data_IF_704999616351
#
_entry.id   IF_704999616351
#
_cell.length_a   1.000
_cell.length_b   1.000
_cell.length_c   1.000
_cell.angle_alpha   90.00
_cell.angle_beta   90.00
_cell.angle_gamma   90.00
#
_symmetry.space_group_name_H-M   'P 1'
#
loop_
_entity.id
_entity.type
_entity.pdbx_description
1 polymer ?
#
# COMPACT_ATOMS: atom_id res chain seq x y z
N UNK A 1 -22.19 -14.90 -39.76
CA UNK A 1 -20.60 -15.79 -39.05
C UNK A 1 -20.12 -14.93 -38.09
N UNK A 2 -19.89 -15.42 -37.47
CA UNK A 2 -19.28 -14.42 -35.99
C UNK A 2 -17.89 -14.94 -36.35
N UNK A 3 -16.90 -14.23 -36.39
CA UNK A 3 -15.61 -14.88 -36.62
C UNK A 3 -15.50 -15.13 -35.12
N UNK A 4 -14.52 -16.51 -34.67
CA UNK A 4 -14.48 -16.64 -33.33
C UNK A 4 -13.05 -16.29 -33.32
N UNK A 5 -12.91 -14.89 -32.59
CA UNK A 5 -11.39 -13.91 -32.27
C UNK A 5 -11.29 -15.05 -31.62
N UNK A 6 -9.80 -15.70 -31.86
CA UNK A 6 -8.84 -16.06 -30.87
C UNK A 6 -8.96 -15.78 -29.56
N UNK A 7 -9.00 -15.90 -28.43
CA UNK A 7 -9.08 -15.38 -27.31
C UNK A 7 -7.30 -14.34 -26.97
N UNK A 8 -7.50 -13.17 -26.98
CA UNK A 8 -6.07 -12.67 -26.91
C UNK A 8 -5.35 -12.87 -25.65
N UNK A 9 -4.43 -13.18 -25.95
CA UNK A 9 -3.50 -14.27 -25.42
C UNK A 9 -3.37 -13.10 -23.72
N UNK A 10 -2.93 -14.12 -22.50
CA UNK A 10 -3.08 -12.70 -21.25
C UNK A 10 -1.77 -12.25 -21.32
N UNK A 11 -2.36 -10.55 -20.61
CA UNK A 11 -1.45 -9.91 -20.21
C UNK A 11 -1.91 -8.76 -19.09
N UNK A 12 -1.11 -8.14 -18.09
CA UNK A 12 -1.16 -7.03 -17.74
C UNK A 12 -0.95 -5.97 -17.80
N UNK A 13 0.03 -5.84 -19.13
CA UNK A 13 0.67 -4.59 -19.75
C UNK A 13 -0.43 -4.83 -20.87
N UNK A 14 -1.23 -5.44 -21.10
CA UNK A 14 -2.47 -5.29 -22.28
C UNK A 14 -3.38 -4.74 -22.04
N UNK A 15 -4.62 -5.19 -22.18
CA UNK A 15 -6.22 -4.62 -22.03
C UNK A 15 -6.25 -3.29 -20.70
N UNK A 16 -6.86 -2.68 -21.34
CA UNK A 16 -6.96 -0.98 -19.89
C UNK A 16 -8.00 -1.96 -18.54
N UNK A 17 -8.35 -3.12 -18.97
CA UNK A 17 -9.63 -3.81 -18.19
C UNK A 17 -8.66 -4.61 -16.30
N UNK A 18 -9.61 -4.46 -15.25
CA UNK A 18 -8.97 -5.34 -14.52
C UNK A 18 -9.02 -6.85 -14.60
N UNK A 19 -9.66 -7.25 -15.65
CA UNK A 19 -9.92 -8.44 -15.67
C UNK A 19 -8.40 -9.69 -15.82
N UNK A 20 -7.54 -9.17 -16.73
CA UNK A 20 -6.44 -9.93 -16.93
C UNK A 20 -5.59 -9.58 -14.93
N UNK A 21 -6.31 -9.12 -14.28
CA UNK A 21 -5.73 -9.26 -12.94
C UNK A 21 -6.45 -9.93 -12.03
N UNK A 22 -7.19 -10.11 -12.30
CA UNK A 22 -8.60 -10.94 -11.95
C UNK A 22 -8.14 -12.73 -12.15
N UNK A 23 -7.86 -13.01 -13.17
CA UNK A 23 -7.53 -14.11 -14.25
C UNK A 23 -5.75 -14.35 -13.34
N UNK A 24 -5.36 -13.84 -13.23
CA UNK A 24 -3.95 -13.78 -12.71
C UNK A 24 -4.17 -14.33 -10.69
N UNK A 25 -5.24 -13.84 -9.83
CA UNK A 25 -5.58 -13.78 -8.74
C UNK A 25 -6.24 -15.03 -8.55
N UNK A 26 -7.30 -15.67 -9.31
CA UNK A 26 -7.75 -16.92 -9.52
C UNK A 26 -6.63 -17.90 -9.76
N UNK A 27 -5.79 -17.97 -10.67
CA UNK A 27 -4.57 -18.70 -11.07
C UNK A 27 -3.63 -18.95 -9.55
N UNK A 28 -3.50 -17.63 -8.87
CA UNK A 28 -2.47 -17.62 -7.61
C UNK A 28 -3.09 -18.16 -6.72
N UNK A 29 -4.23 -18.35 -6.23
CA UNK A 29 -5.21 -18.57 -5.10
C UNK A 29 -5.32 -20.13 -5.45
N UNK A 30 -5.29 -20.68 -6.92
CA UNK A 30 -5.43 -22.13 -7.15
C UNK A 30 -3.76 -22.60 -6.26
N UNK A 31 -3.16 -21.82 -6.72
CA UNK A 31 -1.09 -22.60 -5.95
C UNK A 31 -1.14 -21.88 -4.54
N UNK A 32 -1.82 -21.13 -3.96
CA UNK A 32 -2.07 -21.03 -2.71
C UNK A 32 -2.53 -22.18 -1.93
N UNK A 33 -3.57 -22.82 -2.29
CA UNK A 33 -4.63 -23.69 -1.85
C UNK A 33 -4.08 -24.74 -1.96
N UNK A 34 -3.00 -25.00 -2.57
CA UNK A 34 -2.37 -26.46 -3.62
C UNK A 34 -1.92 -26.93 -2.29
N UNK A 35 -1.94 -27.69 -1.13
CA UNK A 35 -1.20 -28.08 -0.27
C UNK A 35 -0.08 -29.30 -0.61
N UNK A 36 0.00 -29.70 -1.33
CA UNK A 36 0.64 -30.82 -2.28
C UNK A 36 2.13 -30.27 -2.15
N UNK A 37 1.86 -29.18 -2.47
CA UNK A 37 3.07 -28.22 -2.95
C UNK A 37 3.71 -26.91 -1.70
N UNK A 38 5.08 -27.66 -1.32
CA UNK A 38 5.62 -27.12 -0.22
C UNK A 38 5.99 -26.00 0.01
N UNK A 39 5.87 -25.04 1.04
CA UNK A 39 6.47 -23.34 0.87
C UNK A 39 7.79 -23.00 0.72
N UNK A 40 8.66 -24.06 0.73
CA UNK A 40 10.07 -23.92 0.03
C UNK A 40 10.10 -23.91 -1.74
N UNK A 41 9.30 -25.41 -2.16
CA UNK A 41 9.40 -25.54 -3.34
C UNK A 41 8.80 -24.49 -4.28
N UNK A 42 7.86 -23.92 -3.17
CA UNK A 42 6.92 -23.19 -4.37
C UNK A 42 7.76 -21.28 -4.27
N UNK A 43 8.80 -20.96 -3.25
CA UNK A 43 9.49 -20.38 -3.07
C UNK A 43 10.80 -20.44 -4.04
N UNK A 44 11.42 -21.58 -4.20
CA UNK A 44 12.05 -21.47 -5.57
C UNK A 44 11.50 -21.68 -6.92
N UNK A 45 10.41 -21.60 -6.94
CA UNK A 45 10.13 -22.04 -8.23
C UNK A 45 9.59 -20.18 -8.56
N UNK A 46 9.43 -19.92 -7.58
CA UNK A 46 9.01 -18.24 -7.83
C UNK A 46 10.21 -17.46 -8.01
N UNK A 47 11.54 -17.85 -7.29
CA UNK A 47 12.69 -17.44 -7.43
C UNK A 47 13.30 -17.84 -8.79
N UNK A 48 12.77 -19.06 -9.55
CA UNK A 48 13.32 -19.45 -10.64
C UNK A 48 13.11 -18.42 -11.88
N UNK A 49 11.51 -18.45 -11.91
CA UNK A 49 11.18 -17.20 -12.77
C UNK A 49 11.73 -15.66 -12.18
N UNK A 50 11.83 -15.10 -11.43
CA UNK A 50 12.60 -13.98 -11.13
C UNK A 50 14.18 -14.04 -11.58
N UNK A 51 14.75 -14.80 -11.95
CA UNK A 51 16.12 -14.91 -12.69
C UNK A 51 16.14 -14.09 -13.88
N UNK A 52 14.78 -13.85 -14.45
CA UNK A 52 14.71 -13.26 -15.35
C UNK A 52 15.76 -11.86 -15.59
N UNK A 53 15.08 -11.31 -13.98
CA UNK A 53 15.31 -10.07 -14.18
C UNK A 53 17.78 -10.25 -14.31
N UNK A 54 17.71 -10.98 -13.57
CA UNK A 54 19.43 -10.85 -13.61
C UNK A 54 20.16 -11.23 -14.88
N UNK A 55 19.43 -11.25 -16.37
CA UNK A 55 19.58 -10.83 -17.30
C UNK A 55 19.96 -9.94 -17.77
N UNK A 56 21.31 -9.19 -18.57
CA UNK A 56 21.65 -7.80 -18.99
C UNK A 56 20.18 -7.59 -19.76
N UNK A 57 19.80 -7.90 -20.39
CA UNK A 57 18.56 -7.59 -21.72
C UNK A 57 17.59 -7.02 -20.99
N UNK A 58 17.30 -7.56 -20.01
CA UNK A 58 16.03 -6.88 -19.28
C UNK A 58 16.39 -6.36 -18.23
N UNK A 59 17.17 -5.80 -17.50
CA UNK A 59 17.52 -5.02 -17.01
C UNK A 59 16.72 -3.86 -17.04
N UNK A 60 15.93 -3.07 -17.78
CA UNK A 60 15.43 -2.53 -17.91
C UNK A 60 13.68 -2.42 -17.36
N UNK A 61 13.56 -3.77 -17.07
CA UNK A 61 12.30 -4.32 -16.48
C UNK A 61 12.20 -4.41 -15.32
N UNK A 62 13.64 -4.72 -14.73
CA UNK A 62 13.99 -4.71 -13.50
C UNK A 62 13.44 -3.38 -12.75
N UNK A 63 13.57 -2.17 -13.10
CA UNK A 63 13.67 -0.75 -12.35
C UNK A 63 12.15 0.12 -12.88
N UNK A 64 11.50 0.03 -12.44
CA UNK A 64 10.49 1.03 -12.68
C UNK A 64 10.83 2.56 -13.36
N UNK A 65 9.79 3.03 -14.46
CA UNK A 65 9.81 4.30 -14.74
C UNK A 65 9.70 5.30 -13.45
N UNK A 66 8.77 5.48 -13.03
CA UNK A 66 8.61 6.31 -12.04
C UNK A 66 9.83 6.92 -10.94
N UNK A 67 10.29 5.91 -10.41
CA UNK A 67 11.93 6.27 -9.52
C UNK A 67 12.71 7.39 -10.28
N UNK A 68 12.60 7.42 -11.79
CA UNK A 68 13.36 8.25 -12.26
C UNK A 68 13.04 9.82 -11.93
N UNK A 69 11.52 9.71 -11.83
CA UNK A 69 10.87 11.19 -11.20
C UNK A 69 10.91 11.78 -9.70
N UNK A 70 11.49 10.62 -9.09
CA UNK A 70 12.05 11.17 -7.49
C UNK A 70 13.02 12.13 -7.62
N UNK A 71 12.49 13.16 -6.84
CA UNK A 71 13.75 14.54 -7.12
C UNK A 71 14.61 13.77 -6.07
N UNK A 72 14.41 12.90 -4.83
CA UNK A 72 15.32 12.08 -3.81
C UNK A 72 16.80 11.88 -4.61
N UNK A 73 16.14 10.82 -5.65
CA UNK A 73 16.92 9.72 -6.05
C UNK A 73 17.97 10.55 -6.83
N UNK A 74 17.58 11.66 -7.67
CA UNK A 74 18.67 12.65 -8.16
C UNK A 74 19.74 12.92 -6.88
N UNK A 75 19.54 13.04 -5.61
CA UNK A 75 20.39 13.53 -4.83
C UNK A 75 21.28 12.07 -4.46
N UNK A 76 21.02 10.70 -4.40
CA UNK A 76 21.43 9.87 -4.10
C UNK A 76 21.35 8.39 -5.21
N UNK A 77 22.09 8.57 -6.36
CA UNK A 77 21.33 7.99 -6.97
C UNK A 77 22.03 6.32 -7.09
N UNK A 78 22.99 6.16 -6.34
CA UNK A 78 23.49 4.50 -5.73
C UNK A 78 22.49 3.62 -5.15
N UNK A 79 21.59 4.49 -3.88
CA UNK A 79 20.22 3.99 -3.15
C UNK A 79 19.11 3.97 -4.93
N UNK A 80 19.28 3.91 -5.51
CA UNK A 80 17.74 4.21 -6.79
C UNK A 80 18.45 2.70 -7.68
N UNK A 81 19.60 2.31 -7.39
CA UNK A 81 20.27 1.53 -8.27
C UNK A 81 19.96 0.01 -7.68
N UNK A 82 20.15 -0.30 -6.01
CA UNK A 82 20.03 -0.97 -5.25
C UNK A 82 18.40 -1.49 -5.08
N UNK A 83 17.37 -0.62 -5.59
CA UNK A 83 15.63 -1.31 -5.43
C UNK A 83 15.68 -1.79 -6.96
N UNK A 84 15.60 -3.19 -7.00
CA UNK A 84 15.02 -3.98 -8.05
C UNK A 84 13.84 -4.49 -7.97
N UNK A 85 12.99 -5.13 -8.96
CA UNK A 85 11.68 -6.19 -9.11
C UNK A 85 12.37 -7.16 -7.73
N UNK A 86 13.85 -7.63 -7.65
CA UNK A 86 13.58 -9.16 -6.72
C UNK A 86 13.95 -8.48 -5.91
N UNK A 87 14.54 -6.97 -5.02
CA UNK A 87 14.56 -7.14 -3.57
C UNK A 87 13.32 -6.53 -3.30
N UNK A 88 12.14 -5.86 -3.96
CA UNK A 88 10.73 -6.10 -3.62
C UNK A 88 10.29 -7.36 -3.18
N UNK A 89 10.40 -8.07 -3.97
CA UNK A 89 9.72 -9.79 -3.83
C UNK A 89 10.59 -10.19 -2.26
N UNK A 90 11.73 -9.77 -2.49
CA UNK A 90 12.63 -10.53 -1.36
C UNK A 90 11.92 -9.64 0.13
N UNK A 91 11.75 -8.18 -0.21
CA UNK A 91 11.31 -7.36 1.08
C UNK A 91 9.75 -8.17 1.47
N UNK A 92 8.66 -8.39 0.26
CA UNK A 92 7.25 -9.02 0.50
C UNK A 92 7.68 -10.29 1.69
N UNK A 93 8.42 -11.12 1.09
CA UNK A 93 8.69 -12.51 1.84
C UNK A 93 9.26 -12.02 3.52
N UNK A 94 10.06 -11.24 3.10
CA UNK A 94 10.40 -11.28 5.09
C UNK A 94 9.61 -10.00 5.52
N UNK A 95 8.76 -9.15 5.11
CA UNK A 95 7.92 -8.93 5.42
C UNK A 95 6.74 -9.63 6.37
N UNK A 96 6.04 -10.79 5.05
CA UNK A 96 5.48 -11.69 5.95
C UNK A 96 6.28 -12.63 7.04
N UNK A 97 7.48 -13.06 6.80
CA UNK A 97 8.19 -14.19 8.25
C UNK A 97 8.38 -13.14 9.31
N UNK A 98 8.61 -11.76 9.27
CA UNK A 98 8.68 -11.04 10.32
C UNK A 98 7.34 -10.75 11.15
N UNK A 99 5.99 -10.84 10.56
CA UNK A 99 4.56 -10.54 10.66
C UNK A 99 3.98 -11.66 10.75
N UNK A 100 5.18 -12.94 10.64
CA UNK A 100 4.27 -14.46 10.95
C UNK A 100 3.10 -14.32 10.52
N UNK A 101 2.99 -14.01 9.23
CA UNK A 101 1.97 -13.78 7.82
C UNK A 101 2.17 -15.08 7.30
N UNK A 102 1.48 -16.44 7.61
CA UNK A 102 2.12 -18.16 7.25
C UNK A 102 1.40 -17.90 5.46
N UNK A 103 0.26 -17.48 5.41
CA UNK A 103 -0.68 -17.50 4.08
C UNK A 103 0.13 -16.17 3.41
N UNK A 104 0.51 -14.96 3.58
CA UNK A 104 1.07 -14.17 3.19
C UNK A 104 2.18 -14.03 2.55
N UNK A 105 3.27 -15.48 2.97
CA UNK A 105 4.69 -15.71 2.42
C UNK A 105 4.08 -16.61 0.96
N UNK A 106 3.50 -16.99 1.54
CA UNK A 106 3.28 -17.86 0.26
C UNK A 106 2.22 -17.68 -0.76
N UNK A 107 1.68 -16.33 -1.02
CA UNK A 107 0.86 -15.57 -1.73
C UNK A 107 1.66 -14.71 -2.83
N UNK A 108 2.71 -13.54 -2.47
CA UNK A 108 3.33 -13.61 -3.43
C UNK A 108 4.01 -14.18 -4.21
N UNK A 109 4.64 -15.37 -3.81
CA UNK A 109 5.45 -16.69 -4.82
C UNK A 109 4.10 -17.41 -5.28
N UNK A 110 3.09 -17.49 -5.26
CA UNK A 110 1.93 -17.87 -5.64
C UNK A 110 1.87 -17.02 -6.97
N UNK A 111 1.81 -15.51 -6.98
CA UNK A 111 1.38 -14.51 -7.89
C UNK A 111 2.35 -15.06 -8.87
N UNK A 112 3.67 -14.74 -8.08
CA UNK A 112 4.83 -14.81 -9.45
C UNK A 112 4.85 -15.89 -10.60
N UNK A 113 4.50 -17.49 -9.67
CA UNK A 113 4.16 -18.44 -10.71
C UNK A 113 2.71 -18.82 -11.72
N UNK A 114 1.80 -17.76 -11.11
CA UNK A 114 0.98 -18.03 -11.55
C UNK A 114 1.07 -16.59 -12.58
N UNK A 115 1.69 -15.71 -12.93
CA UNK A 115 1.82 -14.82 -14.06
C UNK A 115 2.65 -15.63 -15.30
N UNK A 116 3.45 -16.84 -14.60
CA UNK A 116 4.62 -17.60 -15.30
C UNK A 116 3.90 -18.89 -16.46
N UNK A 117 2.59 -18.93 -15.05
CA UNK A 117 1.96 -20.28 -15.63
C UNK A 117 1.20 -19.84 -17.00
N UNK A 118 0.16 -18.27 -16.55
CA UNK A 118 -0.55 -18.00 -17.51
C UNK A 118 0.44 -17.44 -18.88
N UNK A 119 1.30 -17.08 -19.22
CA UNK A 119 2.07 -17.12 -20.48
C UNK A 119 2.74 -18.45 -20.98
N UNK A 120 2.92 -19.15 -20.26
CA UNK A 120 2.81 -21.02 -21.04
C UNK A 120 2.77 -20.91 -22.09
N UNK A 121 2.57 -20.98 -23.37
CA UNK A 121 2.42 -21.82 -24.47
C UNK A 121 0.89 -22.48 -24.29
N UNK A 122 -0.11 -22.79 -24.59
CA UNK A 122 -1.19 -23.28 -24.81
C UNK A 122 -0.52 -24.18 -25.94
N UNK A 123 -0.21 -25.72 -25.84
CA UNK A 123 0.42 -26.60 -26.77
C UNK A 123 -0.30 -26.92 -27.97
N UNK A 124 -1.00 -26.32 -28.78
CA UNK A 124 -1.75 -26.14 -29.78
C UNK A 124 -0.80 -26.16 -31.05
N UNK A 125 0.39 -27.20 -30.78
CA UNK A 125 0.74 -27.72 -32.15
C UNK A 125 2.08 -26.70 -32.95
N UNK A 126 2.39 -25.28 -32.12
CA UNK A 126 3.16 -24.42 -33.25
C UNK A 126 4.45 -24.68 -32.88
N UNK A 127 5.16 -24.19 -34.29
CA UNK A 127 6.21 -24.61 -34.30
C UNK A 127 7.50 -23.88 -33.53
N UNK A 128 8.67 -24.24 -32.80
CA UNK A 128 9.49 -23.36 -32.25
C UNK A 128 9.58 -22.22 -32.26
N UNK A 129 9.65 -21.44 -31.00
CA UNK A 129 9.31 -19.93 -31.60
C UNK A 129 10.70 -19.64 -32.38
N UNK A 130 10.15 -18.95 -33.28
CA UNK A 130 11.31 -18.15 -33.77
C UNK A 130 12.57 -17.28 -33.12
N UNK A 131 11.97 -17.04 -31.97
CA UNK A 131 13.00 -16.30 -31.28
C UNK A 131 13.06 -16.25 -29.77
N UNK A 132 14.56 -17.14 -29.50
CA UNK A 132 14.32 -17.60 -27.61
C UNK A 132 14.28 -16.44 -27.08
N UNK A 133 14.55 -14.98 -27.01
CA UNK A 133 13.94 -14.37 -26.01
C UNK A 133 12.61 -13.73 -26.00
N UNK A 134 11.95 -14.11 -26.93
CA UNK A 134 10.64 -13.99 -26.86
C UNK A 134 9.45 -13.69 -25.63
N UNK A 135 10.07 -15.33 -25.03
CA UNK A 135 8.99 -15.27 -23.91
C UNK A 135 9.81 -15.19 -22.63
N UNK A 136 11.28 -15.21 -22.27
CA UNK A 136 11.63 -14.33 -21.26
C UNK A 136 11.61 -12.46 -20.98
N UNK A 137 11.16 -12.08 -22.41
CA UNK A 137 10.73 -10.68 -22.35
C UNK A 137 9.77 -10.74 -21.97
N UNK A 138 8.79 -11.61 -22.70
CA UNK A 138 7.12 -11.43 -21.84
C UNK A 138 7.44 -11.64 -20.25
N UNK A 139 7.86 -12.72 -19.78
CA UNK A 139 7.63 -13.07 -18.39
C UNK A 139 8.16 -11.61 -17.76
N UNK A 140 9.52 -10.97 -17.86
CA UNK A 140 9.81 -10.16 -17.55
C UNK A 140 9.06 -8.22 -17.65
N UNK A 141 8.38 -8.46 -18.71
CA UNK A 141 7.60 -7.12 -18.33
C UNK A 141 6.23 -7.54 -17.83
N UNK A 142 6.08 -8.91 -17.75
CA UNK A 142 4.49 -8.61 -16.99
C UNK A 142 4.43 -9.05 -15.55
N UNK A 143 6.22 -9.73 -14.99
CA UNK A 143 6.47 -9.76 -13.90
C UNK A 143 6.86 -8.34 -13.14
N UNK A 144 7.38 -7.05 -14.03
CA UNK A 144 7.70 -5.73 -13.87
C UNK A 144 6.51 -5.33 -13.38
N UNK A 145 5.27 -5.59 -14.45
CA UNK A 145 4.29 -4.83 -13.85
C UNK A 145 3.08 -5.02 -12.66
N UNK A 146 3.22 -6.34 -12.58
CA UNK A 146 2.90 -7.57 -10.97
C UNK A 146 3.21 -6.21 -9.98
N UNK A 147 4.79 -6.67 -10.07
CA UNK A 147 5.97 -5.81 -9.25
C UNK A 147 5.41 -4.35 -8.92
N UNK A 148 5.68 -3.80 -9.28
CA UNK A 148 5.99 -2.15 -9.40
C UNK A 148 4.25 -1.04 -9.72
N UNK A 149 3.64 -2.02 -10.60
CA UNK A 149 2.39 -1.50 -11.09
C UNK A 149 1.23 -1.74 -10.22
N UNK A 150 1.56 -3.46 -10.01
CA UNK A 150 0.07 -3.85 -9.11
C UNK A 150 0.44 -3.74 -7.54
N UNK A 151 1.66 -4.10 -7.18
CA UNK A 151 1.70 -4.31 -6.04
C UNK A 151 1.96 -3.14 -5.48
N UNK A 152 3.11 -2.83 -5.39
CA UNK A 152 3.43 -0.96 -5.26
C UNK A 152 2.22 -0.45 -5.11
N UNK A 153 1.65 -0.25 -5.88
CA UNK A 153 0.01 0.38 -5.87
C UNK A 153 -0.98 0.16 -4.90
N UNK A 154 -0.75 -1.10 -4.66
CA UNK A 154 -1.96 -1.74 -3.74
C UNK A 154 -1.46 -1.51 -2.48
N UNK A 155 0.49 -1.73 -2.03
CA UNK A 155 0.33 -1.52 -0.94
C UNK A 155 0.33 0.55 -0.59
N UNK A 156 1.01 0.96 -1.61
CA UNK A 156 1.08 2.49 -1.65
C UNK A 156 -0.16 3.71 -1.40
N UNK A 157 -1.28 2.72 -2.30
CA UNK A 157 -2.55 4.03 -2.17
C UNK A 157 -3.40 4.24 -1.19
N UNK A 158 -3.36 3.18 0.08
CA UNK A 158 -4.35 3.34 1.35
C UNK A 158 -3.31 4.85 1.95
N UNK A 159 -2.15 4.53 1.50
CA UNK A 159 -1.29 6.17 2.07
C UNK A 159 -1.05 7.26 1.27
N UNK A 160 -1.64 7.05 0.14
CA UNK A 160 -0.82 8.40 -0.82
C UNK A 160 -1.41 9.76 -0.63
N UNK A 161 -2.79 9.46 0.23
CA UNK A 161 -2.56 10.63 0.46
C UNK A 161 -2.23 11.90 1.74
N UNK A 162 -0.65 11.44 1.41
CA UNK A 162 0.10 12.26 2.04
C UNK A 162 0.51 14.40 1.90
N UNK A 163 -0.66 14.02 0.77
CA UNK A 163 -0.14 15.80 -0.07
C UNK A 163 -1.10 16.45 -0.23
N UNK A 164 -2.39 16.02 -0.75
CA UNK A 164 -3.35 16.64 -1.72
C UNK A 164 -4.89 15.91 -1.50
N UNK A 165 -5.59 16.03 -0.14
CA UNK A 165 -7.47 16.33 -0.23
C UNK A 165 -7.94 15.23 -1.07
N UNK A 166 -8.73 14.55 -0.06
CA UNK A 166 -9.83 13.46 -0.32
C UNK A 166 -10.04 11.93 -0.61
N UNK A 167 -9.33 11.24 0.35
CA UNK A 167 -9.60 10.37 0.19
C UNK A 167 -11.43 9.98 -0.40
N UNK A 168 -11.40 9.42 -1.09
CA UNK A 168 -12.81 8.67 -1.97
C UNK A 168 -13.05 7.70 -0.58
N UNK A 169 -14.24 7.47 0.20
CA UNK A 169 -14.33 6.61 1.35
C UNK A 169 -14.23 5.85 0.30
N UNK A 170 -13.64 4.05 0.83
CA UNK A 170 -14.08 2.88 -0.05
C UNK A 170 -15.08 2.60 0.25
N UNK A 171 -16.42 3.31 -0.51
CA UNK A 171 -17.13 3.04 -0.27
C UNK A 171 -17.54 1.46 -0.68
N UNK A 172 -17.97 0.52 0.59
CA UNK A 172 -18.52 -0.42 0.51
C UNK A 172 -19.46 -0.70 -0.43
N UNK A 173 -18.51 -1.38 -1.89
CA UNK A 173 -20.22 -1.96 -2.88
C UNK A 173 -20.99 -2.37 -1.96
N UNK A 174 -22.09 -1.23 -2.38
CA UNK A 174 -23.45 -1.42 -1.48
C UNK A 174 -24.03 -3.49 -2.34
N UNK A 175 -24.76 -3.87 -2.06
CA UNK A 175 -24.67 -5.26 -1.81
C UNK A 175 -25.57 -5.51 -3.01
N UNK A 176 -25.99 -4.33 -3.52
CA UNK A 176 -26.76 -4.54 -5.20
C UNK A 176 -25.59 -4.25 -6.36
N UNK A 177 -24.25 -3.59 -6.02
CA UNK A 177 -23.39 -3.22 -6.55
C UNK A 177 -22.82 -4.39 -6.58
N UNK A 178 -22.20 -5.24 -5.61
CA UNK A 178 -21.70 -6.77 -6.01
C UNK A 178 -22.12 -7.46 -6.67
N UNK A 179 -23.38 -7.40 -7.16
CA UNK A 179 -24.20 -8.00 -8.26
C UNK A 179 -23.83 -7.70 -9.32
N UNK A 180 -23.48 -6.62 -9.58
CA UNK A 180 -22.39 -5.78 -11.32
C UNK A 180 -21.27 -5.94 -11.15
N UNK A 181 -20.40 -6.25 -10.41
CA UNK A 181 -19.02 -6.25 -10.64
C UNK A 181 -18.37 -6.71 -12.08
N UNK A 182 -18.37 -6.54 -13.10
CA UNK A 182 -17.44 -6.32 -14.11
C UNK A 182 -16.44 -6.24 -14.57
N UNK A 183 -15.07 -6.88 -13.95
CA UNK A 183 -13.88 -6.56 -14.17
C UNK A 183 -13.14 -6.31 -15.62
N UNK A 184 -14.23 -6.68 -16.59
CA UNK A 184 -13.89 -6.51 -17.76
C UNK A 184 -13.77 -4.93 -18.40
N UNK A 185 -15.43 -4.34 -17.66
CA UNK A 185 -15.67 -3.03 -18.00
C UNK A 185 -14.83 -2.28 -16.71
N UNK A 186 -14.01 -2.61 -15.83
CA UNK A 186 -13.34 -1.66 -14.67
C UNK A 186 -11.53 -1.29 -15.48
N UNK A 187 -11.82 0.17 -15.85
CA UNK A 187 -10.40 0.67 -16.31
C UNK A 187 -9.41 0.12 -15.01
N UNK A 188 -8.34 -0.25 -15.80
CA UNK A 188 -7.29 -0.83 -14.46
C UNK A 188 -6.34 0.12 -13.76
N UNK A 189 -6.37 1.37 -13.98
CA UNK A 189 -6.05 3.10 -13.63
C UNK A 189 -7.10 3.39 -12.55
N UNK A 190 -8.34 2.89 -12.28
CA UNK A 190 -9.41 3.60 -11.86
C UNK A 190 -9.06 3.31 -10.22
N UNK A 191 -10.06 4.36 -9.56
CA UNK A 191 -9.75 3.85 -8.17
C UNK A 191 -10.80 2.69 -7.72
N UNK A 192 -11.76 2.40 -8.35
CA UNK A 192 -12.42 0.87 -8.26
C UNK A 192 -11.21 -0.40 -8.57
N UNK A 193 -10.62 0.12 -9.06
CA UNK A 193 -9.48 -1.24 -9.58
C UNK A 193 -8.41 -1.36 -8.58
N UNK A 194 -7.61 0.35 -7.90
CA UNK A 194 -7.30 0.37 -7.16
C UNK A 194 -6.85 -0.36 -6.03
N UNK A 195 -8.70 0.18 -5.21
CA UNK A 195 -9.50 -0.31 -3.89
C UNK A 195 -9.49 -1.51 -4.34
N UNK A 196 -9.54 -2.27 -5.58
CA UNK A 196 -10.01 -3.65 -5.50
C UNK A 196 -8.33 -4.53 -4.89
N UNK A 197 -7.15 -3.99 -6.06
CA UNK A 197 -5.81 -4.77 -5.38
C UNK A 197 -5.39 -4.37 -4.25
N UNK A 198 -5.91 -3.15 -3.69
CA UNK A 198 -5.72 -3.14 -2.45
C UNK A 198 -6.41 -4.23 -1.37
N UNK A 199 -7.53 -4.06 -1.56
CA UNK A 199 -8.14 -4.88 -0.43
C UNK A 199 -7.54 -6.60 -0.63
N UNK A 200 -7.29 -6.62 -1.84
CA UNK A 200 -7.20 -8.32 -2.01
C UNK A 200 -5.87 -8.39 -1.83
N UNK A 201 -4.81 -7.60 -1.79
CA UNK A 201 -3.26 -7.86 -1.31
C UNK A 201 -3.20 -7.84 0.32
N UNK A 202 -4.12 -7.01 0.57
CA UNK A 202 -4.01 -7.32 2.43
C UNK A 202 -4.99 -8.40 2.59
N UNK A 203 -5.65 -8.46 2.18
CA UNK A 203 -6.39 -9.87 2.58
C UNK A 203 -5.67 -11.12 2.29
N UNK A 204 -5.45 -11.62 1.07
CA UNK A 204 -4.39 -12.62 0.39
C UNK A 204 -2.65 -12.44 1.53
N UNK A 205 -2.13 -11.42 0.91
CA UNK A 205 -1.08 -11.00 1.91
C UNK A 205 -0.93 -10.76 3.40
N UNK A 206 -1.94 -9.61 4.04
CA UNK A 206 -2.17 -9.45 5.19
C UNK A 206 -2.65 -10.55 6.11
N UNK A 207 -3.44 -11.33 5.30
CA UNK A 207 -4.51 -12.22 6.37
C UNK A 207 -5.48 -11.30 6.94
N UNK A 208 -5.82 -10.45 6.73
CA UNK A 208 -7.34 -9.22 6.84
C UNK A 208 -8.24 -10.00 6.66
N UNK A 209 -9.18 -10.24 7.55
CA UNK A 209 -10.56 -11.00 7.42
C UNK A 209 -11.07 -10.46 6.44
N UNK A 210 -12.38 -11.32 5.82
CA UNK A 210 -12.83 -11.27 5.18
C UNK A 210 -13.93 -10.31 5.08
N UNK A 211 -14.64 -10.19 6.31
CA UNK A 211 -15.59 -9.71 6.61
C UNK A 211 -15.37 -8.29 7.29
N UNK A 212 -13.61 -7.80 7.54
CA UNK A 212 -13.27 -6.91 7.98
C UNK A 212 -13.41 -5.25 6.37
N UNK A 213 -14.97 -5.11 6.82
CA UNK A 213 -15.09 -3.40 6.43
C UNK A 213 -13.85 -3.03 6.35
N UNK A 214 -13.01 -2.13 5.59
CA UNK A 214 -12.12 -1.27 6.01
C UNK A 214 -13.41 -0.26 6.11
N UNK A 215 -12.91 1.00 7.74
CA UNK A 215 -13.62 1.01 8.28
C UNK A 215 -13.52 2.68 7.74
N UNK A 216 -14.67 3.32 7.73
CA UNK A 216 -14.70 4.72 7.13
C UNK A 216 -13.62 5.70 7.63
N UNK A 217 -12.75 6.53 6.69
CA UNK A 217 -11.67 6.81 6.94
C UNK A 217 -11.55 7.74 8.33
N UNK A 218 -12.96 8.30 8.88
CA UNK A 218 -13.17 9.10 9.80
C UNK A 218 -13.86 8.52 11.03
N UNK A 219 -13.51 7.41 11.39
CA UNK A 219 -13.97 6.42 12.17
C UNK A 219 -12.52 6.36 13.27
N UNK A 220 -13.46 6.31 14.75
CA UNK A 220 -12.28 6.01 15.47
C UNK A 220 -11.82 4.73 15.56
N UNK A 221 -11.88 3.63 15.38
CA UNK A 221 -11.07 2.56 15.06
C UNK A 221 -9.66 2.97 13.70
N UNK A 222 -9.86 3.99 13.13
CA UNK A 222 -8.74 4.00 11.93
C UNK A 222 -8.12 5.41 13.04
N UNK A 223 -8.13 5.60 13.84
CA UNK A 223 -7.36 7.35 14.78
C UNK A 223 -6.81 6.62 15.18
N UNK A 224 -5.15 7.20 15.35
CA UNK A 224 -4.46 7.06 16.85
C UNK A 224 -4.01 8.66 16.89
N UNK A 225 -4.03 9.08 18.31
CA UNK A 225 -3.95 10.05 19.15
C UNK A 225 -2.16 10.00 19.62
N UNK A 226 -1.53 10.74 18.49
CA UNK A 226 -0.27 11.07 18.75
C UNK A 226 0.58 12.47 18.92
N UNK A 227 1.81 12.42 19.52
CA UNK A 227 2.61 13.76 19.50
C UNK A 227 2.60 14.16 17.76
N UNK A 228 2.66 15.10 17.19
CA UNK A 228 3.16 15.80 16.05
C UNK A 228 4.40 15.06 15.66
N UNK A 229 5.37 14.66 16.28
CA UNK A 229 6.65 14.19 15.70
C UNK A 229 6.31 12.81 15.01
N UNK A 230 5.70 11.85 16.76
CA UNK A 230 5.38 10.66 16.68
C UNK A 230 4.45 10.42 15.66
N UNK A 231 3.87 11.03 15.63
CA UNK A 231 2.59 10.96 14.29
C UNK A 231 3.46 11.02 12.96
N UNK A 232 4.14 12.16 12.62
CA UNK A 232 4.92 12.43 11.68
C UNK A 232 5.82 10.76 11.16
N UNK A 233 6.37 10.50 12.06
CA UNK A 233 7.07 9.29 11.96
C UNK A 233 6.16 7.90 11.56
N UNK A 234 5.02 8.23 12.40
CA UNK A 234 4.42 6.64 12.00
C UNK A 234 3.72 6.74 10.82
N UNK A 235 3.00 7.88 10.30
CA UNK A 235 2.61 8.05 8.48
C UNK A 235 3.83 7.82 8.10
N UNK A 236 4.96 8.22 8.07
CA UNK A 236 6.28 7.85 6.93
C UNK A 236 6.96 6.18 7.20
N UNK A 237 6.15 5.67 8.17
CA UNK A 237 6.65 4.46 8.65
C UNK A 237 8.00 4.08 8.98
N UNK A 238 8.35 4.97 9.78
CA UNK A 238 9.53 5.03 10.50
C UNK A 238 9.66 4.09 11.65
N UNK A 239 8.09 4.04 12.32
CA UNK A 239 7.87 3.01 13.24
C UNK A 239 6.37 2.43 13.44
N UNK A 240 6.40 1.60 13.59
CA UNK A 240 4.73 0.80 13.79
C UNK A 240 4.03 0.20 14.84
N UNK A 241 3.08 -0.80 15.18
CA UNK A 241 2.62 -1.47 16.03
C UNK A 241 2.32 -2.63 15.68
N UNK A 242 3.34 -3.62 16.07
CA UNK A 242 3.03 -5.05 15.74
C UNK A 242 1.99 -6.03 16.72
N UNK A 243 0.56 -6.75 16.34
CA UNK A 243 0.20 -7.27 17.37
C UNK A 243 1.29 -8.66 18.00
N UNK A 244 0.22 -8.62 19.41
CA UNK A 244 0.89 -9.41 20.10
C UNK A 244 -0.16 -10.59 20.50
N UNK A 245 0.46 -11.89 21.18
CA UNK A 245 -0.64 -12.52 21.55
C UNK A 245 -1.57 -12.56 22.87
N UNK A 246 -1.76 -10.94 23.15
CA UNK A 246 -2.15 -10.76 24.15
C UNK A 246 -3.22 -9.59 23.51
N UNK A 247 -4.68 -9.28 23.55
CA UNK A 247 -5.69 -8.60 22.91
C UNK A 247 -5.41 -7.54 23.14
N UNK A 248 -5.16 -6.46 21.87
CA UNK A 248 -5.22 -4.76 22.59
C UNK A 248 -3.51 -4.78 22.67
N UNK A 249 -3.09 -5.38 23.12
CA UNK A 249 -1.25 -5.33 23.49
C UNK A 249 -0.85 -5.40 21.76
N UNK A 250 0.63 -4.19 21.41
CA UNK A 250 0.89 -4.15 20.11
C UNK A 250 2.77 -3.59 21.10
N UNK A 251 3.83 -4.56 20.05
CA UNK A 251 4.95 -4.08 20.02
C UNK A 251 5.02 -2.77 19.51
N UNK A 252 5.67 -2.13 20.31
CA UNK A 252 6.65 -1.05 19.33
C UNK A 252 7.59 -1.01 18.73
N UNK A 253 7.70 -1.14 17.26
CA UNK A 253 8.51 -1.50 16.33
C UNK A 253 8.82 -0.18 15.58
N UNK A 254 10.57 0.20 16.15
CA UNK A 254 11.09 0.96 15.11
C UNK A 254 12.16 1.16 14.02
N UNK A 255 11.98 1.82 13.15
CA UNK A 255 13.39 1.20 11.85
C UNK A 255 14.07 2.41 11.62
N UNK A 256 14.26 3.32 12.38
CA UNK A 256 15.36 3.97 12.84
C UNK A 256 15.60 4.93 14.14
N UNK A 257 16.69 5.27 14.62
CA UNK A 257 16.97 5.52 15.74
C UNK A 257 15.63 6.00 16.47
N UNK A 258 15.62 5.72 17.93
CA UNK A 258 13.85 6.32 18.19
C UNK A 258 14.19 8.00 18.92
N UNK A 259 14.98 8.71 18.88
CA UNK A 259 15.89 10.17 19.10
C UNK A 259 14.70 11.06 18.20
N UNK A 260 14.85 10.15 16.53
CA UNK A 260 14.21 10.66 14.98
C UNK A 260 12.07 10.50 15.56
N UNK A 261 11.87 9.15 15.90
CA UNK A 261 10.77 9.28 15.80
C UNK A 261 9.97 9.66 17.10
N UNK A 262 10.57 9.55 18.33
CA UNK A 262 9.47 10.20 19.69
C UNK A 262 10.34 11.38 20.19
N UNK A 263 11.68 12.01 19.35
CA UNK A 263 12.29 12.87 20.20
C UNK A 263 13.91 12.81 20.76
N UNK A 264 14.58 13.53 21.30
CA UNK A 264 16.10 13.42 22.05
C UNK A 264 15.10 13.56 23.46
N UNK A 265 16.04 12.29 24.40
CA UNK A 265 15.51 11.52 25.47
C UNK A 265 14.12 10.91 25.56
N UNK A 266 13.73 10.56 24.92
CA UNK A 266 12.47 9.83 24.98
C UNK A 266 12.43 8.32 24.49
N UNK A 267 12.50 7.56 25.52
CA UNK A 267 12.75 6.05 25.27
C UNK A 267 10.85 5.70 24.94
N UNK A 268 10.39 5.11 23.58
CA UNK A 268 9.63 4.16 23.94
C UNK A 268 9.39 3.65 24.74
N UNK A 269 8.31 3.39 25.22
CA UNK A 269 7.91 1.84 25.73
C UNK A 269 8.13 0.54 24.80
N UNK A 270 8.21 -0.47 25.33
CA UNK A 270 8.28 -1.78 24.25
C UNK A 270 6.97 -1.89 23.67
N UNK A 271 6.07 -1.52 24.74
CA UNK A 271 4.31 -2.36 23.79
C UNK A 271 4.05 -0.82 24.51
N UNK A 272 2.51 -1.20 23.58
CA UNK A 272 1.19 -0.64 23.83
C UNK A 272 0.22 -1.54 24.18
N UNK A 273 -1.00 -0.81 25.21
CA UNK A 273 -1.85 -1.71 25.19
C UNK A 273 -3.01 -1.00 25.23
N UNK A 274 -4.39 -1.06 24.30
CA UNK A 274 -5.36 -0.24 24.54
C UNK A 274 -6.58 -1.06 25.16
N UNK A 275 -6.47 -0.16 26.36
CA UNK A 275 -7.75 -0.43 27.37
C UNK A 275 -9.26 -0.32 26.96
N UNK A 276 -9.85 -1.42 26.16
CA UNK A 276 -11.51 -1.83 26.30
C UNK A 276 -12.05 -1.13 27.05
N UNK A 277 -13.30 -0.66 26.95
CA UNK A 277 -14.34 -0.19 28.20
C UNK A 277 -14.85 -1.62 29.21
N UNK A 278 -13.67 -1.17 30.27
CA UNK A 278 -13.84 -2.06 31.24
C UNK A 278 -15.47 -2.62 31.48
N UNK A 279 -16.22 -3.41 31.56
CA UNK A 279 -17.34 -3.65 32.37
C UNK A 279 -18.09 -3.60 33.66
N UNK A 280 -17.34 -1.80 34.15
CA UNK A 280 -17.18 -2.38 35.89
C UNK A 280 -19.20 -1.87 36.11
N UNK A 281 -19.30 -2.83 36.60
CA UNK A 281 -20.92 -2.67 37.47
C UNK A 281 -21.03 -1.36 37.98
N UNK A 282 -21.91 -0.67 37.66
CA UNK A 282 -22.24 0.69 38.31
C UNK A 282 -21.92 1.71 37.69
N UNK A 283 -20.89 1.86 36.49
CA UNK A 283 -20.21 3.24 36.33
C UNK A 283 -21.17 3.49 34.81
N UNK A 284 -21.77 4.61 35.05
CA UNK A 284 -22.93 5.46 33.30
C UNK A 284 -21.57 5.27 32.56
N UNK A 285 -22.30 4.73 31.29
CA UNK A 285 -21.38 4.43 29.67
C UNK A 285 -21.18 6.29 29.33
N UNK A 286 -19.46 5.74 30.15
CA UNK A 286 -18.81 7.09 29.74
C UNK A 286 -18.50 6.85 28.30
N UNK A 287 -18.59 7.51 27.21
CA UNK A 287 -18.21 7.45 25.97
C UNK A 287 -16.68 7.18 25.85
N UNK A 288 -16.28 6.08 25.84
CA UNK A 288 -15.29 5.53 25.51
C UNK A 288 -14.99 4.99 24.05
N UNK A 289 -14.19 6.00 23.44
CA UNK A 289 -14.12 5.39 21.74
C UNK A 289 -13.36 3.97 22.07
N UNK A 290 -13.59 3.22 20.55
CA UNK A 290 -13.09 1.97 20.88
C UNK A 290 -11.67 2.05 20.52
N UNK A 291 -10.81 0.83 20.69
CA UNK A 291 -9.43 0.53 20.50
C UNK A 291 -9.45 0.79 18.59
N UNK A 292 -8.13 0.89 17.99
CA UNK A 292 -7.96 0.74 17.17
C UNK A 292 -7.99 -0.64 16.21
N UNK A 293 -8.68 -0.48 15.48
CA UNK A 293 -8.26 -2.05 14.85
C UNK A 293 -7.61 -2.65 14.45
N UNK A 294 -7.30 -3.95 14.88
CA UNK A 294 -6.44 -4.80 14.59
C UNK A 294 -5.50 -4.99 13.10
N UNK A 295 -6.88 -5.05 12.44
CA UNK A 295 -6.44 -4.85 10.87
C UNK A 295 -5.72 -3.81 10.28
N UNK A 296 -6.32 -2.79 10.60
CA UNK A 296 -5.67 -1.39 10.36
C UNK A 296 -4.53 -0.99 10.68
N UNK A 297 -3.76 -1.69 11.63
CA UNK A 297 -2.81 -1.01 12.29
C UNK A 297 -1.55 -2.94 11.98
N UNK A 298 -2.32 -3.65 11.76
CA UNK A 298 -1.40 -4.64 10.86
C UNK A 298 -1.07 -4.00 9.33
N UNK A 299 -2.03 -3.58 8.76
CA UNK A 299 -1.71 -3.10 7.43
C UNK A 299 -0.70 -1.63 7.32
N UNK A 300 -0.56 -1.22 8.43
CA UNK A 300 0.26 0.16 8.51
C UNK A 300 2.00 -0.44 8.60
N UNK A 301 1.83 -2.22 9.42
CA UNK A 301 3.05 -3.38 9.83
C UNK A 301 3.57 -3.42 8.60
N UNK A 302 2.56 -3.59 7.77
CA UNK A 302 3.11 -4.56 6.31
C UNK A 302 3.95 -3.50 5.78
N UNK A 303 2.91 -2.08 5.44
CA UNK A 303 3.56 -1.38 5.07
C UNK A 303 5.21 -0.63 5.45
N UNK A 304 5.11 -0.50 6.54
CA UNK A 304 6.37 -0.08 7.22
C UNK A 304 7.25 -0.72 7.28
N UNK A 305 6.84 -2.24 7.66
CA UNK A 305 7.83 -3.41 7.04
C UNK A 305 9.09 -3.10 5.80
N UNK A 306 7.89 -3.28 5.23
CA UNK A 306 8.32 -3.62 3.47
C UNK A 306 9.03 -2.30 2.67
N UNK A 307 8.16 -0.84 3.71
CA UNK A 307 9.45 0.17 3.43
C UNK A 307 11.09 0.22 3.72
N UNK A 308 11.11 -0.41 5.06
CA UNK A 308 12.78 -0.68 5.70
C UNK A 308 13.10 -1.55 4.44
N UNK A 309 12.82 -3.23 4.88
CA UNK A 309 13.25 -4.62 4.07
C UNK A 309 14.00 -4.20 2.57
N UNK A 310 12.47 -3.40 2.01
CA UNK A 310 12.90 -2.97 0.05
C UNK A 310 13.89 -1.90 0.63
N UNK A 311 14.39 -0.69 1.52
CA UNK A 311 15.24 0.20 1.17
C UNK A 311 14.12 1.04 0.48
N UNK A 312 13.43 1.08 0.54
CA UNK A 312 12.25 2.26 -0.17
C UNK A 312 12.39 3.37 0.93
N UNK A 313 12.06 3.37 1.94
CA UNK A 313 12.18 4.39 3.01
C UNK A 313 12.82 5.85 2.74
N UNK A 314 14.06 5.54 2.99
CA UNK A 314 14.98 6.61 2.54
C UNK A 314 14.79 6.99 1.03
N UNK A 315 14.04 6.87 0.45
CA UNK A 315 14.27 7.11 -0.96
C UNK A 315 12.87 7.67 -0.85
N UNK A 316 11.97 7.24 -0.46
CA UNK A 316 10.26 8.03 -0.61
C UNK A 316 10.45 9.24 0.45
N UNK A 317 10.64 9.03 1.79
CA UNK A 317 11.11 10.01 2.26
C UNK A 317 12.39 10.52 2.84
N UNK A 318 12.77 11.32 1.78
CA UNK A 318 14.57 11.85 2.09
C UNK A 318 14.34 12.84 2.73
N UNK A 319 13.72 12.86 3.70
CA UNK A 319 13.98 14.38 5.14
C UNK A 319 14.96 14.16 6.17
N UNK A 320 15.69 15.01 5.71
CA UNK A 320 16.49 15.39 6.83
C UNK A 320 15.89 16.40 7.75
N UNK A 321 14.76 16.24 8.63
CA UNK A 321 13.60 16.83 9.50
C UNK A 321 14.36 17.92 9.62
N UNK A 322 14.67 19.12 9.04
CA UNK A 322 14.59 20.52 8.92
C UNK A 322 13.49 20.94 9.68
N UNK A 323 13.19 21.42 11.01
CA UNK A 323 11.67 22.26 11.86
C UNK A 323 11.43 22.86 10.97
N UNK A 324 10.43 22.12 9.55
CA UNK A 324 9.69 23.68 9.26
C UNK A 324 8.72 24.07 9.44
N UNK A 325 9.16 25.52 10.61
CA UNK A 325 8.01 26.44 11.16
C UNK A 325 6.98 26.34 10.26
N UNK A 326 6.29 25.30 9.57
CA UNK A 326 4.89 25.32 9.18
C UNK A 326 4.44 24.70 10.51
N UNK A 327 3.43 25.75 11.19
CA UNK A 327 2.84 25.35 12.79
C UNK A 327 1.77 24.66 12.85
N UNK A 328 1.89 23.99 13.83
CA UNK A 328 1.40 22.81 14.44
C UNK A 328 -0.51 23.48 14.22
N UNK A 329 -0.82 24.53 13.88
CA UNK A 329 -2.25 25.54 13.70
C UNK A 329 -2.60 24.90 12.49
N UNK A 330 -1.84 24.83 11.46
CA UNK A 330 -2.61 24.66 10.00
C UNK A 330 -3.23 23.39 9.75
N UNK A 331 -2.00 22.47 9.98
CA UNK A 331 -2.73 21.34 10.12
C UNK A 331 -3.74 20.16 11.34
N UNK A 332 -3.88 21.13 12.06
CA UNK A 332 -4.47 21.03 13.36
C UNK A 332 -6.13 21.63 12.98
N UNK A 333 -5.92 23.03 12.22
CA UNK A 333 -6.91 23.58 11.95
C UNK A 333 -8.06 22.65 10.83
N UNK A 334 -7.07 22.28 9.65
CA UNK A 334 -7.60 21.68 8.49
C UNK A 334 -8.48 20.60 9.17
N UNK A 335 -7.63 19.69 10.41
CA UNK A 335 -8.38 17.98 10.56
C UNK A 335 -9.64 18.76 11.85
N UNK A 336 -9.53 19.75 12.45
CA UNK A 336 -11.00 19.96 13.09
C UNK A 336 -11.94 20.19 12.47
N UNK A 337 -11.51 21.40 11.33
CA UNK A 337 -13.02 21.50 10.24
C UNK A 337 -13.40 20.35 9.83
N UNK A 338 -12.80 19.46 9.65
CA UNK A 338 -13.11 18.13 9.26
C UNK A 338 -13.98 17.43 9.77
N UNK A 339 -13.45 17.29 11.22
CA UNK A 339 -14.09 16.37 12.39
C UNK A 339 -15.07 17.46 13.27
N UNK A 340 -15.26 18.46 13.21
CA UNK A 340 -16.19 19.08 14.20
C UNK A 340 -17.80 19.21 13.83
N UNK A 341 -18.03 18.87 12.21
CA UNK A 341 -19.57 19.06 11.96
C UNK A 341 -20.22 17.61 12.47
N UNK A 342 -19.65 16.86 12.87
CA UNK A 342 -20.06 15.30 13.24
C UNK A 342 -20.15 14.84 14.67
N UNK A 343 -19.46 15.70 15.81
CA UNK A 343 -20.10 15.56 17.26
C UNK A 343 -21.25 16.39 17.84
N UNK A 344 -22.56 15.47 17.76
CA UNK A 344 -23.35 15.64 18.92
C UNK A 344 -23.43 16.60 20.45
N UNK A 345 -23.52 17.77 20.25
CA UNK A 345 -23.55 18.66 21.27
C UNK A 345 -22.65 19.52 21.38
N UNK A 346 -21.34 19.64 20.34
CA UNK A 346 -20.55 20.77 20.07
C UNK A 346 -21.07 21.82 19.64
N UNK A 347 -21.01 22.64 20.34
CA UNK A 347 -21.38 24.72 19.27
C UNK A 347 -20.44 24.91 18.69
N UNK A 348 -20.82 25.22 17.48
CA UNK A 348 -19.78 25.73 16.57
C UNK A 348 -18.77 26.98 17.22
N UNK A 349 -17.13 26.82 17.22
CA UNK A 349 -16.99 27.77 17.81
C UNK A 349 -17.03 29.35 17.28
N UNK A 350 -17.42 30.08 18.28
CA UNK A 350 -17.89 31.44 17.73
C UNK A 350 -16.73 31.76 16.98
N UNK A 351 -16.96 32.53 15.74
CA UNK A 351 -15.72 32.87 14.60
C UNK A 351 -15.64 34.52 15.84
N UNK A 352 -13.83 34.37 16.27
CA UNK A 352 -13.62 35.60 16.56
C UNK A 352 -13.33 36.61 15.38
N UNK A 353 -14.26 37.75 15.57
CA UNK A 353 -13.61 39.10 15.17
C UNK A 353 -12.51 39.58 15.21
N UNK A 354 -11.32 39.04 15.02
CA UNK A 354 -10.06 39.68 14.62
C UNK A 354 -9.09 39.13 14.37
N UNK A 355 -9.62 38.18 12.86
CA UNK A 355 -8.31 37.50 11.88
C UNK A 355 -8.22 38.70 10.64
N UNK A 356 -7.73 39.52 10.95
CA UNK A 356 -6.51 40.33 9.43
C UNK A 356 -5.83 39.33 8.99
N UNK A 357 -6.74 39.62 7.54
CA UNK A 357 -5.45 39.48 6.10
C UNK A 357 -4.53 38.10 6.70
N UNK A 358 -5.09 37.01 6.35
CA UNK A 358 -3.71 35.90 5.80
C UNK A 358 -3.13 36.51 4.39
N UNK A 359 -1.67 36.27 4.30
CA UNK A 359 -1.19 36.88 3.47
C UNK A 359 -1.77 36.12 2.12
N UNK A 360 -1.90 36.85 1.04
CA UNK A 360 -2.59 36.12 -0.33
C UNK A 360 -1.68 35.56 -1.72
N UNK A 361 -0.07 35.78 -1.06
CA UNK A 361 1.44 36.07 -1.42
C UNK A 361 1.67 34.65 -2.57
N UNK A 362 1.29 33.33 -2.02
CA UNK A 362 1.87 32.32 -2.25
C UNK A 362 1.50 31.40 -3.39
N UNK A 363 -0.35 31.74 -3.53
CA UNK A 363 -0.95 30.98 -4.71
C UNK A 363 -1.27 32.14 -5.85
N UNK A 364 -0.77 33.01 -5.66
CA UNK A 364 -1.26 33.79 -6.78
C UNK A 364 0.27 34.17 -7.78
N UNK A 365 1.31 33.76 -7.15
CA UNK A 365 2.47 33.77 -7.63
C UNK A 365 2.71 32.40 -8.78
N UNK A 366 1.81 31.34 -8.43
CA UNK A 366 1.87 30.40 -9.40
C UNK A 366 1.30 30.32 -10.35
N UNK A 367 -0.31 31.26 -9.95
CA UNK A 367 -1.27 31.65 -11.43
C UNK A 367 -0.68 32.14 -12.40
N UNK A 368 0.11 33.32 -12.16
CA UNK A 368 0.55 34.67 -13.13
C UNK A 368 1.67 33.67 -13.97
N UNK A 369 2.51 32.39 -13.18
CA UNK A 369 3.55 31.92 -14.26
C UNK A 369 2.95 30.60 -15.22
N UNK A 370 1.55 30.45 -15.30
CA UNK A 370 1.07 29.93 -16.09
C UNK A 370 0.27 30.61 -17.41
N UNK A 371 -0.27 31.88 -17.30
CA UNK A 371 -0.12 32.45 -18.11
C UNK A 371 0.28 33.16 -18.90
N UNK A 372 1.54 33.62 -19.09
CA UNK A 372 2.67 33.69 -19.96
C UNK A 372 3.65 32.99 -20.84
N UNK A 373 3.26 31.91 -20.55
CA UNK A 373 3.21 30.80 -21.66
C UNK A 373 2.31 30.10 -22.64
N UNK A 374 1.91 31.20 -23.43
CA UNK A 374 1.01 30.83 -24.17
C UNK A 374 1.41 31.18 -25.59
#
# INVERSE_FOLDING_TARGET
MSSSSDPSPWSLSGDESLAAYVTLQHAALAIVEDTTLPDEVLLERATCHLQVFERPEFATHCREKWMKNVSSLSRNPGRAEDFTARRFFDAMIQTADELNLRTGRRFPAAEVCACALLLEPRESGSRRPSDPLKAPRRLAEELSILIFDVWWTALWWPLADLGTWTLSPIERFSKEEVQEFHPDKVHKESDTANNYRTLHLYRSFGQLEFDTSVPTVDCPQNCLLLEHKTYIAFRLGKWTLVPTEEPNKYRIRTFVPPDKCFGPGRKAGEYVTFTGPSAGPGTTPSFRAPPPSPDLLRAHAIFAHFLDSSGLGPIIFPMPLKPCGVTVEMINEQARSLLLPHLPGTMPVPKSASSTELPKTYLQRRLSRRQTRG
#
